data_IF_283082676850
#
_entry.id   IF_283082676850
#
_cell.length_a   1.000
_cell.length_b   1.000
_cell.length_c   1.000
_cell.angle_alpha   90.00
_cell.angle_beta   90.00
_cell.angle_gamma   90.00
#
_symmetry.space_group_name_H-M   'P 1'
#
loop_
_entity.id
_entity.type
_entity.pdbx_description
1 polymer ?
#
# COMPACT_ATOMS: atom_id res chain seq x y z
N UNK A 1 3.70 4.91 -19.64
CA UNK A 1 3.28 4.25 -18.53
C UNK A 1 1.80 4.90 -19.34
N UNK A 2 1.05 3.52 -19.49
CA UNK A 2 -0.12 3.43 -19.75
C UNK A 2 -1.23 4.37 -18.72
N UNK A 3 -2.01 5.23 -18.46
CA UNK A 3 -3.11 5.09 -17.84
C UNK A 3 -4.23 4.64 -18.01
N UNK A 4 -4.64 3.50 -16.99
CA UNK A 4 -5.47 2.80 -16.43
C UNK A 4 -6.84 3.69 -16.37
N UNK A 5 -7.42 3.54 -17.68
CA UNK A 5 -8.70 4.30 -17.40
C UNK A 5 -10.02 4.11 -16.29
N UNK A 6 -10.22 4.62 -15.78
CA UNK A 6 -11.12 4.26 -14.68
C UNK A 6 -12.37 3.00 -14.87
N UNK A 7 -12.44 2.91 -15.99
CA UNK A 7 -13.48 1.84 -16.53
C UNK A 7 -12.77 0.65 -16.50
N UNK A 8 -11.35 0.42 -16.38
CA UNK A 8 -10.62 -0.72 -16.54
C UNK A 8 -9.98 -1.22 -14.93
N UNK A 9 -9.98 -0.30 -14.27
CA UNK A 9 -10.18 -0.47 -12.64
C UNK A 9 -11.01 -1.34 -12.55
N UNK A 10 -12.13 -0.57 -12.59
CA UNK A 10 -13.45 -1.52 -12.23
C UNK A 10 -14.28 -2.69 -13.02
N UNK A 11 -13.41 -3.05 -13.91
CA UNK A 11 -13.47 -4.38 -14.75
C UNK A 11 -12.47 -5.08 -14.22
N UNK A 12 -11.40 -5.04 -13.59
CA UNK A 12 -10.32 -5.35 -12.76
C UNK A 12 -10.86 -5.81 -11.26
N UNK A 13 -11.72 -4.92 -10.54
CA UNK A 13 -11.94 -4.87 -9.18
C UNK A 13 -13.16 -6.22 -9.24
N UNK A 14 -14.26 -5.68 -10.28
CA UNK A 14 -15.45 -7.02 -10.31
C UNK A 14 -14.73 -8.40 -10.83
N UNK A 15 -13.65 -8.99 -11.46
CA UNK A 15 -13.47 -10.21 -11.80
C UNK A 15 -12.75 -10.62 -10.52
N UNK A 16 -11.74 -9.74 -9.67
CA UNK A 16 -10.98 -10.19 -8.86
C UNK A 16 -12.60 -10.80 -7.54
N UNK A 17 -13.38 -9.90 -6.95
CA UNK A 17 -14.60 -10.12 -6.45
C UNK A 17 -15.27 -11.18 -6.69
N UNK A 18 -15.75 -11.65 -8.34
CA UNK A 18 -16.38 -12.46 -8.85
C UNK A 18 -15.34 -13.53 -8.33
N UNK A 19 -14.17 -13.97 -8.41
CA UNK A 19 -12.98 -15.14 -7.91
C UNK A 19 -13.17 -15.33 -6.36
N UNK A 20 -13.02 -13.82 -5.65
CA UNK A 20 -13.48 -14.42 -4.20
C UNK A 20 -14.60 -15.02 -3.86
N UNK A 21 -15.33 -14.60 -4.18
CA UNK A 21 -17.13 -15.33 -4.41
C UNK A 21 -17.07 -16.64 -4.77
N UNK A 22 -16.38 -16.82 -5.69
CA UNK A 22 -16.06 -18.25 -6.31
C UNK A 22 -15.36 -19.35 -5.10
N UNK A 23 -13.82 -18.65 -4.45
CA UNK A 23 -13.71 -19.36 -3.67
C UNK A 23 -14.51 -19.50 -2.05
N UNK A 24 -15.28 -18.76 -1.66
CA UNK A 24 -15.58 -19.05 -0.78
C UNK A 24 -17.08 -19.88 -0.80
N UNK A 25 -18.05 -19.88 -1.77
CA UNK A 25 -18.58 -21.02 -2.29
C UNK A 25 -17.80 -22.23 -2.35
N UNK A 26 -16.59 -22.88 -2.83
CA UNK A 26 -15.87 -23.81 -3.01
C UNK A 26 -16.09 -24.26 -1.21
N UNK A 27 -15.10 -23.42 -0.78
CA UNK A 27 -14.38 -23.51 0.99
C UNK A 27 -15.86 -24.59 1.79
N UNK A 28 -17.21 -23.71 1.22
CA UNK A 28 -18.02 -23.57 2.01
C UNK A 28 -18.69 -25.00 1.50
N UNK A 29 -19.00 -26.04 0.66
CA UNK A 29 -19.60 -26.41 -0.22
C UNK A 29 -18.81 -27.56 -0.78
N UNK A 30 -17.69 -27.09 -1.73
CA UNK A 30 -16.64 -27.91 -2.48
C UNK A 30 -16.30 -29.39 -1.61
N UNK A 31 -16.06 -30.18 -3.36
CA UNK A 31 -15.44 -31.35 -2.71
C UNK A 31 -14.01 -31.03 -2.68
N UNK A 32 -13.12 -32.20 -2.56
CA UNK A 32 -11.71 -32.34 -2.90
C UNK A 32 -11.08 -31.54 -4.40
N UNK A 33 -12.14 -31.89 -5.25
CA UNK A 33 -11.80 -31.71 -6.56
C UNK A 33 -12.30 -30.25 -6.89
N UNK A 34 -13.09 -29.88 -6.65
CA UNK A 34 -13.32 -28.44 -6.92
C UNK A 34 -12.68 -27.90 -6.30
N UNK A 35 -12.21 -27.77 -4.88
CA UNK A 35 -11.13 -27.36 -4.46
C UNK A 35 -10.07 -26.70 -4.77
N UNK A 36 -9.58 -28.08 -5.70
CA UNK A 36 -8.04 -28.71 -6.16
C UNK A 36 -8.34 -27.58 -7.64
N UNK A 37 -9.34 -27.71 -8.26
CA UNK A 37 -9.82 -26.69 -9.63
C UNK A 37 -9.65 -25.26 -9.39
N UNK A 38 -10.23 -24.96 -8.01
CA UNK A 38 -10.10 -23.54 -7.88
C UNK A 38 -8.58 -23.36 -7.73
N UNK A 39 -7.99 -23.60 -6.98
CA UNK A 39 -6.84 -23.56 -6.04
C UNK A 39 -6.06 -23.55 -7.53
N UNK A 40 -5.98 -24.39 -8.40
CA UNK A 40 -5.41 -24.25 -9.67
C UNK A 40 -5.60 -23.17 -10.58
N UNK A 41 -6.84 -22.80 -10.80
CA UNK A 41 -7.31 -21.60 -11.56
C UNK A 41 -7.23 -20.11 -10.61
N UNK A 42 -6.86 -20.27 -9.65
CA UNK A 42 -6.55 -19.00 -9.07
C UNK A 42 -4.56 -19.02 -8.82
N UNK A 43 -4.22 -20.02 -8.90
CA UNK A 43 -2.74 -20.01 -9.12
C UNK A 43 -2.62 -19.48 -10.33
N UNK A 44 -2.74 -20.29 -11.34
CA UNK A 44 -2.14 -19.78 -12.65
C UNK A 44 -2.57 -18.40 -12.80
N UNK A 45 -3.80 -18.05 -12.66
CA UNK A 45 -4.87 -16.73 -13.14
C UNK A 45 -3.83 -15.83 -12.77
N UNK A 46 -3.40 -15.43 -11.00
CA UNK A 46 -2.93 -14.55 -10.53
C UNK A 46 -1.20 -14.49 -10.28
N UNK A 47 -0.66 -15.92 -10.73
CA UNK A 47 0.48 -15.40 -10.52
C UNK A 47 1.13 -14.98 -11.71
N UNK A 48 0.20 -14.89 -12.98
CA UNK A 48 0.51 -13.73 -13.83
C UNK A 48 0.99 -12.14 -13.49
N UNK A 49 -0.20 -11.88 -12.91
CA UNK A 49 -0.15 -10.15 -11.86
C UNK A 49 0.13 -10.11 -10.87
N UNK A 50 0.45 -10.86 -9.61
CA UNK A 50 1.19 -11.10 -8.67
C UNK A 50 2.25 -11.99 -8.73
N UNK A 51 3.77 -11.80 -8.57
CA UNK A 51 4.71 -12.18 -8.66
C UNK A 51 4.50 -12.97 -7.13
N UNK A 52 5.23 -14.33 -6.72
CA UNK A 52 5.33 -14.80 -5.76
C UNK A 52 3.59 -15.04 -5.27
N UNK A 53 2.59 -15.45 -5.92
CA UNK A 53 1.33 -15.66 -5.48
C UNK A 53 1.69 -16.63 -4.70
N UNK A 54 2.50 -17.75 -4.98
CA UNK A 54 1.91 -18.81 -4.17
C UNK A 54 2.56 -18.77 -3.15
N UNK A 55 3.49 -17.88 -2.57
CA UNK A 55 4.29 -18.04 -1.13
C UNK A 55 3.71 -17.64 0.28
N UNK A 56 3.80 -18.31 1.29
CA UNK A 56 3.49 -18.53 2.26
C UNK A 56 2.28 -19.60 1.78
N UNK A 57 1.60 -20.26 1.23
CA UNK A 57 1.22 -21.57 1.43
C UNK A 57 1.67 -22.71 1.14
N UNK A 58 0.43 -23.76 1.72
CA UNK A 58 1.39 -24.81 2.37
C UNK A 58 1.69 -25.51 1.19
N UNK A 59 2.56 -26.59 0.80
CA UNK A 59 3.08 -26.86 -0.34
C UNK A 59 3.51 -26.76 -1.67
N UNK A 60 3.38 -25.28 -1.07
CA UNK A 60 4.72 -24.22 -2.28
C UNK A 60 5.95 -24.64 -2.40
N UNK A 61 6.62 -24.53 -3.24
CA UNK A 61 8.04 -24.70 -3.79
C UNK A 61 8.13 -23.43 -4.34
N UNK A 62 8.92 -22.56 -4.53
CA UNK A 62 9.71 -21.58 -5.21
C UNK A 62 10.33 -22.43 -6.12
N UNK A 63 11.11 -23.09 -6.80
CA UNK A 63 11.08 -23.86 -7.61
C UNK A 63 10.33 -24.73 -8.72
N UNK A 64 9.16 -25.54 -7.49
CA UNK A 64 8.26 -25.95 -8.65
C UNK A 64 7.11 -25.78 -8.67
N UNK A 65 6.52 -24.57 -7.86
CA UNK A 65 4.87 -23.93 -7.88
C UNK A 65 4.70 -25.73 -6.48
N UNK A 66 3.21 -25.97 -6.58
CA UNK A 66 2.16 -26.43 -6.04
C UNK A 66 2.39 -28.01 -6.59
N UNK A 67 2.47 -28.69 -6.11
CA UNK A 67 2.21 -30.84 -6.50
C UNK A 67 0.98 -31.04 -6.35
N UNK A 68 -0.14 -31.08 -6.80
CA UNK A 68 -1.14 -31.28 -6.65
C UNK A 68 -1.77 -32.67 -6.52
N UNK A 69 -0.55 -33.46 -6.30
CA UNK A 69 -0.92 -35.17 -6.07
C UNK A 69 -0.34 -35.77 -5.07
N UNK A 70 -0.48 -34.57 -4.35
CA UNK A 70 0.18 -34.41 -2.47
C UNK A 70 -0.56 -33.65 -1.47
N UNK A 71 -1.33 -32.84 -1.82
CA UNK A 71 -2.39 -31.71 -1.23
C UNK A 71 -3.68 -32.74 -0.79
N UNK A 72 -3.82 -31.95 0.61
CA UNK A 72 -4.72 -32.62 1.22
C UNK A 72 -6.11 -31.42 1.00
N UNK A 73 -7.21 -31.50 0.96
CA UNK A 73 -8.44 -31.00 1.39
C UNK A 73 -7.80 -29.97 2.35
N UNK A 74 -7.48 -30.26 3.16
CA UNK A 74 -7.23 -29.43 4.40
C UNK A 74 -6.35 -28.01 3.88
N UNK A 75 -5.31 -28.45 3.17
CA UNK A 75 -4.72 -27.88 2.88
C UNK A 75 -5.56 -27.05 1.71
N UNK A 76 -6.21 -27.07 0.85
CA UNK A 76 -6.71 -26.88 -0.25
C UNK A 76 -7.32 -25.32 0.32
N UNK A 77 -8.24 -26.07 1.16
CA UNK A 77 -8.83 -24.92 2.50
C UNK A 77 -8.09 -24.14 3.23
N UNK A 78 -6.95 -24.26 3.91
CA UNK A 78 -6.27 -23.40 3.80
C UNK A 78 -5.88 -22.27 2.83
N UNK A 79 -4.74 -22.69 1.65
CA UNK A 79 -4.19 -22.11 0.56
C UNK A 79 -5.72 -21.24 0.26
N UNK A 80 -7.19 -21.73 0.32
CA UNK A 80 -7.76 -20.76 -0.73
C UNK A 80 -8.15 -19.33 0.16
N UNK A 81 -8.43 -19.62 1.21
CA UNK A 81 -8.16 -18.82 2.52
C UNK A 81 -6.86 -18.03 2.32
N UNK A 82 -6.03 -17.62 2.01
CA UNK A 82 -5.01 -17.09 2.01
C UNK A 82 -4.56 -16.87 0.60
N UNK A 83 -5.08 -17.08 -0.73
CA UNK A 83 -5.57 -16.72 -2.14
C UNK A 83 -6.46 -15.79 -1.66
N UNK A 84 -7.46 -16.06 -1.38
CA UNK A 84 -8.63 -14.76 -1.04
C UNK A 84 -8.30 -13.58 -0.19
N UNK A 85 -8.02 -13.39 0.51
CA UNK A 85 -6.77 -12.37 1.38
C UNK A 85 -5.88 -11.67 0.71
N UNK A 86 -4.82 -12.18 0.04
CA UNK A 86 -4.65 -11.83 -1.15
C UNK A 86 -5.23 -10.65 -2.15
N UNK A 87 -6.21 -11.50 -2.83
CA UNK A 87 -7.12 -10.98 -3.76
C UNK A 87 -7.92 -9.67 -2.87
N UNK A 88 -8.33 -9.97 -1.84
CA UNK A 88 -8.87 -8.86 -1.05
C UNK A 88 -7.25 -7.51 -1.00
N UNK A 89 -6.33 -8.04 -0.49
CA UNK A 89 -5.25 -7.07 -0.27
C UNK A 89 -5.01 -6.59 -1.55
N UNK A 90 -5.57 -7.46 -3.06
CA UNK A 90 -4.70 -6.38 -4.37
C UNK A 90 -5.50 -5.53 -4.67
N UNK A 91 -6.46 -5.46 -4.50
CA UNK A 91 -7.96 -4.88 -4.92
C UNK A 91 -7.53 -3.60 -3.86
N UNK A 92 -7.53 -3.46 -2.46
CA UNK A 92 -6.80 -2.27 -1.76
C UNK A 92 -5.55 -1.87 -2.03
N UNK A 93 -4.84 -2.47 -2.61
CA UNK A 93 -3.76 -1.54 -3.20
C UNK A 93 -3.61 -0.97 -4.40
N UNK A 94 -4.71 -1.17 -5.02
CA UNK A 94 -4.92 -0.41 -6.67
C UNK A 94 -4.97 0.89 -6.07
N UNK A 95 -4.22 1.90 -7.04
CA UNK A 95 -4.49 3.41 -6.94
C UNK A 95 -5.79 3.72 -7.06
N UNK A 96 -6.44 4.01 -6.54
CA UNK A 96 -7.60 4.32 -6.33
C UNK A 96 -7.81 5.72 -6.51
N UNK A 97 -8.62 6.27 -7.19
CA UNK A 97 -8.32 8.24 -7.88
C UNK A 97 -9.84 7.37 -7.21
N UNK A 98 -9.91 7.93 -5.67
CA UNK A 98 -11.89 8.13 -5.21
C UNK A 98 -11.81 9.46 -6.14
N UNK A 99 -12.74 9.64 -6.64
CA UNK A 99 -13.93 10.47 -7.15
C UNK A 99 -15.50 10.40 -6.08
N UNK A 100 -15.16 10.21 -4.89
CA UNK A 100 -16.02 10.49 -4.01
C UNK A 100 -16.04 11.64 -3.37
N UNK A 101 -17.16 12.61 -3.36
CA UNK A 101 -17.45 13.16 -3.00
C UNK A 101 -17.76 13.25 -1.12
N UNK A 102 -17.68 14.19 -0.66
CA UNK A 102 -17.10 13.49 0.93
C UNK A 102 -18.79 13.49 1.90
N UNK A 103 -19.15 12.17 2.41
CA UNK A 103 -19.49 11.84 3.54
C UNK A 103 -19.18 10.61 4.05
N UNK A 104 -18.49 10.55 5.44
CA UNK A 104 -18.09 9.73 6.22
C UNK A 104 -16.73 9.00 6.56
N UNK A 105 -16.24 9.19 7.32
CA UNK A 105 -15.22 8.98 7.81
C UNK A 105 -14.56 7.54 7.92
N UNK A 106 -13.26 7.44 6.89
CA UNK A 106 -13.06 6.24 7.19
C UNK A 106 -11.61 6.27 7.07
N UNK A 107 -10.35 6.46 7.92
CA UNK A 107 -8.49 6.87 7.91
C UNK A 107 -8.51 5.58 7.44
N UNK A 108 -8.26 5.40 6.06
CA UNK A 108 -7.01 4.51 5.50
C UNK A 108 -5.79 5.17 5.01
N UNK A 109 -5.67 5.66 6.14
CA UNK A 109 -3.87 5.90 6.40
C UNK A 109 -3.10 4.62 6.68
N UNK A 110 -2.50 4.05 5.56
CA UNK A 110 -1.34 3.23 5.79
C UNK A 110 -0.49 2.87 4.15
N UNK A 111 -1.46 2.49 3.21
CA UNK A 111 -0.86 1.54 2.30
C UNK A 111 -0.21 2.36 1.20
N UNK A 112 0.07 3.33 0.93
CA UNK A 112 1.34 4.38 0.23
C UNK A 112 3.10 4.16 0.15
N UNK A 113 3.17 3.31 0.57
CA UNK A 113 4.45 3.28 0.63
C UNK A 113 4.95 2.03 0.55
N UNK A 114 5.01 1.44 -0.64
CA UNK A 114 5.62 0.19 -1.81
C UNK A 114 5.68 0.37 -2.80
N UNK A 115 7.33 0.72 -3.05
CA UNK A 115 7.41 0.63 -5.08
C UNK A 115 6.98 1.33 -6.01
N UNK A 116 7.63 2.27 -6.42
CA UNK A 116 8.79 1.90 -7.66
C UNK A 116 9.44 3.41 -7.72
N UNK A 117 10.98 3.25 -8.50
CA UNK A 117 11.59 3.90 -8.65
C UNK A 117 11.12 4.98 -9.54
N UNK A 118 11.22 6.19 -8.63
CA UNK A 118 11.68 7.59 -9.08
C UNK A 118 11.66 8.81 -9.05
N UNK A 119 13.03 8.50 -7.40
CA UNK A 119 13.36 9.52 -6.75
C UNK A 119 12.87 10.91 -6.75
N UNK A 120 12.63 11.76 -7.74
CA UNK A 120 12.77 12.76 -7.65
C UNK A 120 11.15 13.32 -8.12
N UNK A 121 10.41 12.79 -8.58
CA UNK A 121 9.27 12.72 -8.81
C UNK A 121 7.79 12.64 -8.05
N UNK A 122 8.44 11.48 -7.30
CA UNK A 122 7.90 11.04 -6.05
C UNK A 122 7.83 12.01 -5.15
N UNK A 123 9.06 12.25 -4.35
CA UNK A 123 9.26 13.45 -3.33
C UNK A 123 8.54 14.76 -3.15
N UNK A 124 8.54 15.51 -4.46
CA UNK A 124 7.77 16.49 -4.66
C UNK A 124 6.20 16.94 -4.55
N UNK A 125 5.41 15.31 -4.89
CA UNK A 125 4.34 15.23 -4.77
C UNK A 125 4.23 14.84 -3.49
N UNK A 126 5.23 13.86 -2.42
CA UNK A 126 4.55 13.90 -0.95
C UNK A 126 4.88 14.96 -0.39
N UNK A 127 5.87 16.08 -0.87
CA UNK A 127 6.46 17.07 0.07
C UNK A 127 4.64 17.80 -0.06
N UNK A 128 4.03 18.19 -1.21
CA UNK A 128 2.50 18.62 -1.85
C UNK A 128 1.44 18.62 -0.93
N UNK A 129 1.53 16.85 -0.77
CA UNK A 129 0.58 16.17 -0.10
C UNK A 129 0.72 16.52 1.03
N UNK A 130 1.82 16.59 2.14
CA UNK A 130 2.46 16.63 3.42
C UNK A 130 1.64 18.26 3.51
N UNK A 131 1.37 19.17 2.97
CA UNK A 131 1.01 20.47 2.75
C UNK A 131 -0.54 20.88 2.88
N UNK A 132 -0.91 20.03 2.00
CA UNK A 132 -2.30 20.01 1.63
C UNK A 132 -3.23 18.82 3.20
N UNK A 133 -2.86 17.93 3.90
CA UNK A 133 -2.92 17.16 4.66
C UNK A 133 -2.96 18.35 6.23
N UNK A 134 -2.07 19.11 6.07
CA UNK A 134 -2.21 19.95 7.39
C UNK A 134 -2.72 20.95 6.91
N UNK A 135 -3.56 21.43 6.17
CA UNK A 135 -4.48 22.56 5.78
C UNK A 135 -5.99 21.47 6.03
N UNK A 136 -5.93 19.56 5.84
CA UNK A 136 -7.07 19.39 6.69
C UNK A 136 -7.17 19.01 7.87
N UNK A 137 -6.02 19.41 8.44
CA UNK A 137 -5.89 18.69 10.06
C UNK A 137 -7.20 19.65 10.77
N UNK A 138 -8.16 19.12 11.73
CA UNK A 138 -9.07 19.88 13.12
C UNK A 138 -7.97 20.17 14.13
N UNK A 139 -8.10 21.46 14.53
CA UNK A 139 -7.48 22.06 15.62
C UNK A 139 -6.14 22.50 15.08
N UNK A 140 -5.83 22.81 13.97
CA UNK A 140 -4.84 23.61 14.11
C UNK A 140 -4.94 25.39 13.97
N UNK A 141 -4.62 26.49 13.90
CA UNK A 141 -4.77 27.64 13.65
C UNK A 141 -3.92 28.09 12.72
N UNK A 142 -4.76 28.81 11.71
CA UNK A 142 -3.98 29.57 9.98
C UNK A 142 -2.62 29.29 10.57
N UNK A 143 -2.03 30.34 11.74
CA UNK A 143 -0.87 31.15 11.84
C UNK A 143 -0.02 29.45 12.03
N UNK A 144 -0.37 28.57 12.65
CA UNK A 144 0.14 27.02 12.83
C UNK A 144 0.32 26.28 11.88
N UNK A 145 -0.57 26.49 10.72
CA UNK A 145 -0.45 25.86 9.33
C UNK A 145 0.86 25.92 8.41
N UNK A 146 0.38 27.46 8.88
CA UNK A 146 1.89 28.18 7.74
C UNK A 146 3.53 27.63 8.31
N UNK A 147 3.36 27.56 9.85
CA UNK A 147 4.86 27.62 10.40
C UNK A 147 4.84 26.18 9.44
N UNK A 148 4.53 25.37 9.76
CA UNK A 148 4.37 23.71 9.56
C UNK A 148 4.78 23.48 8.33
N UNK A 149 3.76 24.65 6.80
CA UNK A 149 4.00 24.07 5.21
C UNK A 149 5.65 24.81 5.49
N UNK A 150 6.14 25.73 6.47
CA UNK A 150 7.51 26.53 6.08
C UNK A 150 8.28 25.49 6.60
N UNK A 151 8.18 24.58 7.52
CA UNK A 151 9.03 23.47 8.05
C UNK A 151 8.83 22.22 7.29
N UNK A 152 7.87 22.10 6.34
CA UNK A 152 7.69 21.26 5.14
C UNK A 152 9.13 21.75 3.92
N UNK A 153 8.70 23.29 3.79
CA UNK A 153 9.53 23.67 2.91
C UNK A 153 11.05 23.35 2.96
N UNK A 154 11.58 23.45 4.25
CA UNK A 154 13.26 23.69 4.89
C UNK A 154 13.19 22.08 4.80
N UNK A 155 12.24 20.87 4.70
CA UNK A 155 12.69 19.68 4.74
C UNK A 155 12.98 19.40 3.40
N UNK A 156 12.25 20.11 2.48
CA UNK A 156 12.17 19.55 1.23
C UNK A 156 13.39 20.36 0.29
N UNK A 157 13.86 21.30 0.82
CA UNK A 157 15.24 22.00 0.66
C UNK A 157 16.49 21.15 0.90
N UNK A 158 16.31 20.50 2.52
CA UNK A 158 16.98 19.45 2.82
C UNK A 158 17.44 17.88 2.23
N UNK A 159 16.25 17.95 1.43
CA UNK A 159 16.10 16.89 0.43
C UNK A 159 16.79 16.82 -0.66
N UNK A 160 16.19 17.94 -1.69
CA UNK A 160 16.83 18.56 -2.70
C UNK A 160 18.77 18.74 -2.41
N UNK A 161 19.04 18.65 -1.27
CA UNK A 161 20.88 19.36 -1.15
C UNK A 161 21.55 17.78 -1.39
N UNK A 162 22.39 18.31 -1.57
CA UNK A 162 23.76 17.09 -2.09
C UNK A 162 24.09 17.34 -0.73
N UNK A 163 23.98 17.21 0.66
CA UNK A 163 25.22 17.15 1.68
C UNK A 163 24.42 15.45 2.22
N UNK A 164 25.61 15.18 3.02
CA UNK A 164 25.88 14.13 3.92
C UNK A 164 24.71 13.68 4.82
N UNK A 165 24.40 12.15 5.18
CA UNK A 165 23.34 11.58 5.85
C UNK A 165 23.23 12.20 7.25
N UNK A 166 24.59 12.78 7.89
CA UNK A 166 24.90 12.48 9.38
C UNK A 166 24.05 14.44 9.34
N UNK A 167 24.37 15.39 8.47
CA UNK A 167 24.13 16.43 7.73
C UNK A 167 23.04 17.26 7.52
N UNK A 168 22.54 15.73 7.06
CA UNK A 168 20.95 15.98 6.79
C UNK A 168 20.07 15.74 8.14
N UNK A 169 20.22 15.23 8.64
CA UNK A 169 19.97 14.34 10.42
C UNK A 169 20.10 15.37 11.18
N UNK A 170 21.10 16.19 10.89
CA UNK A 170 21.03 17.30 12.24
C UNK A 170 20.35 18.70 11.85
N UNK A 171 19.84 18.26 10.55
CA UNK A 171 18.78 19.66 10.43
C UNK A 171 17.57 19.62 10.42
N UNK A 172 17.10 17.90 10.38
CA UNK A 172 16.04 17.36 10.61
C UNK A 172 15.56 17.62 11.65
N UNK A 173 16.46 16.88 12.79
CA UNK A 173 16.07 16.76 14.37
C UNK A 173 15.36 18.00 15.05
N UNK A 174 15.70 19.06 14.86
CA UNK A 174 15.08 20.16 15.34
C UNK A 174 13.47 20.64 14.22
N UNK A 175 13.47 19.95 13.45
CA UNK A 175 12.52 19.87 12.52
C UNK A 175 11.30 18.85 13.35
N UNK A 176 11.79 17.51 13.45
CA UNK A 176 10.79 17.15 14.19
C UNK A 176 10.64 17.12 15.47
N UNK A 177 11.64 17.86 16.25
CA UNK A 177 11.25 18.06 18.31
C UNK A 177 10.15 18.85 17.67
N UNK A 178 10.52 19.93 16.35
CA UNK A 178 9.15 21.12 16.55
C UNK A 178 7.92 20.54 16.14
N UNK A 179 7.91 19.23 15.01
CA UNK A 179 6.45 18.49 15.02
C UNK A 179 5.94 17.35 16.41
N UNK A 180 6.68 17.15 17.14
CA UNK A 180 6.67 16.24 18.52
C UNK A 180 6.10 17.16 19.09
N UNK A 181 5.93 18.69 19.68
CA UNK A 181 5.81 19.73 20.26
C UNK A 181 4.09 19.99 19.83
N UNK A 182 3.94 20.04 18.51
CA UNK A 182 2.64 20.20 17.94
C UNK A 182 1.43 19.20 18.04
N UNK A 183 2.28 17.99 18.59
CA UNK A 183 1.18 16.46 18.85
C UNK A 183 1.32 15.60 17.72
N UNK A 184 1.14 14.68 17.93
CA UNK A 184 1.44 13.17 17.75
C UNK A 184 1.42 13.43 16.22
N UNK A 185 0.06 13.53 15.64
CA UNK A 185 -0.93 13.33 14.43
C UNK A 185 0.12 14.23 13.17
N UNK A 186 0.67 15.20 13.26
CA UNK A 186 1.61 16.06 13.02
C UNK A 186 3.35 15.59 13.22
N UNK A 187 3.80 15.02 13.95
CA UNK A 187 4.76 14.00 14.26
C UNK A 187 5.00 13.17 13.45
N UNK A 188 3.96 12.42 13.39
CA UNK A 188 3.78 11.00 12.25
C UNK A 188 3.71 11.58 10.72
N UNK A 189 3.20 12.74 10.64
CA UNK A 189 3.26 13.28 8.91
C UNK A 189 4.82 13.42 8.90
N UNK A 190 5.24 14.39 10.09
CA UNK A 190 6.69 14.99 9.37
C UNK A 190 8.02 13.47 9.52
N UNK A 191 7.46 12.63 10.34
CA UNK A 191 8.28 11.46 10.44
C UNK A 191 8.51 10.91 9.27
N UNK A 192 6.85 10.38 8.80
CA UNK A 192 6.80 9.44 7.34
C UNK A 192 7.96 10.46 6.36
N UNK A 193 7.33 11.70 6.30
CA UNK A 193 8.21 12.41 5.29
C UNK A 193 9.99 12.27 5.35
N UNK A 194 10.31 12.36 6.54
CA UNK A 194 11.76 11.88 7.09
C UNK A 194 12.51 10.58 6.26
N UNK A 195 11.50 9.26 6.67
CA UNK A 195 11.51 8.01 6.06
C UNK A 195 11.74 8.21 4.35
N UNK A 196 10.65 9.12 4.03
CA UNK A 196 10.86 8.74 2.46
C UNK A 196 11.96 9.75 1.78
N UNK A 197 12.05 10.82 2.19
CA UNK A 197 13.77 11.24 1.79
C UNK A 197 14.62 10.25 2.30
N UNK A 198 14.69 9.66 1.09
CA UNK A 198 15.57 8.28 1.50
C UNK A 198 17.00 8.44 1.43
N UNK A 199 17.34 8.70 2.99
CA UNK A 199 18.83 8.70 3.88
C UNK A 199 20.22 8.16 2.94
N UNK A 200 19.87 6.97 2.17
CA UNK A 200 20.87 5.86 1.21
C UNK A 200 20.02 5.68 -0.12
N UNK A 201 20.85 5.16 -1.19
CA UNK A 201 22.22 4.81 -0.86
C UNK A 201 23.31 5.33 -0.29
#
# INVERSE_FOLDING_TARGET
MVEVSSEDKNKIINKVRNDTNKIEKVIVNGNENDLKDIHIEMAGKYEAYLPDFGKGMYSYSPEYGFNYEYISDETLRHNLKIMKAKLEGYIQNLPFTCNNEPNGSSVSILNSIANSNSNSISLNLTFKQAKQNMDNMPGLNNSETEELKAKIDELEEISKGKITKKKKWEKVRPILKFSIDKGADVAIQFMLLVFQMKLGN
#
